data_IF_206649686307
#
_entry.id   IF_206649686307
#
_cell.length_a   1.000
_cell.length_b   1.000
_cell.length_c   1.000
_cell.angle_alpha   90.00
_cell.angle_beta   90.00
_cell.angle_gamma   90.00
#
_symmetry.space_group_name_H-M   'P 1'
#
loop_
_entity.id
_entity.type
_entity.pdbx_description
1 polymer ?
#
# COMPACT_ATOMS: atom_id res chain seq x y z
N UNK A 1 -11.86 -13.51 -1.71
CA UNK A 1 -10.87 -13.35 -2.58
C UNK A 1 -9.77 -12.54 -2.80
N UNK A 2 -8.38 -12.44 -2.47
CA UNK A 2 -7.60 -11.33 -2.97
C UNK A 2 -6.78 -12.09 -4.46
N UNK A 3 -7.04 -10.72 -5.45
CA UNK A 3 -5.73 -11.25 -6.41
C UNK A 3 -4.20 -11.32 -5.92
N UNK A 4 -3.87 -12.15 -6.45
CA UNK A 4 -2.01 -12.55 -7.00
C UNK A 4 -1.84 -12.03 -7.67
N UNK A 5 -2.26 -11.10 -8.69
CA UNK A 5 -1.46 -10.58 -9.40
C UNK A 5 -1.90 -9.30 -9.71
N UNK A 6 -0.60 -8.22 -10.31
CA UNK A 6 -0.77 -7.16 -9.90
C UNK A 6 -0.44 -6.27 -11.09
N UNK A 7 -0.38 -4.98 -11.29
CA UNK A 7 -0.25 -4.33 -12.06
C UNK A 7 0.05 -2.70 -11.33
N UNK A 8 1.25 -2.23 -11.89
CA UNK A 8 1.62 -0.88 -10.62
C UNK A 8 1.16 -0.74 -8.99
N UNK A 9 1.45 -1.81 -8.77
CA UNK A 9 0.84 -1.86 -7.20
C UNK A 9 -0.70 -2.00 -7.29
N UNK A 10 -1.49 -2.10 -8.19
CA UNK A 10 -2.88 -2.50 -8.10
C UNK A 10 -3.30 -3.41 -8.38
N UNK A 11 -3.97 -4.22 -7.49
CA UNK A 11 -4.43 -5.41 -8.18
C UNK A 11 -4.90 -5.34 -9.64
N UNK A 12 -4.83 -6.49 -10.82
CA UNK A 12 -5.15 -6.48 -11.92
C UNK A 12 -7.05 -6.94 -11.94
N UNK A 13 -7.68 -6.54 -11.94
CA UNK A 13 -9.47 -6.51 -12.53
C UNK A 13 -9.31 -8.00 -13.27
N UNK A 14 -10.12 -8.68 -12.81
CA UNK A 14 -10.67 -9.98 -13.69
C UNK A 14 -11.71 -10.23 -13.28
N UNK A 15 -12.47 -11.24 -13.59
CA UNK A 15 -13.69 -11.81 -13.45
C UNK A 15 -13.93 -12.52 -12.43
N UNK A 16 -12.73 -13.16 -11.68
CA UNK A 16 -12.48 -13.65 -11.08
C UNK A 16 -12.05 -12.94 -9.35
N UNK A 17 -11.80 -11.43 -9.77
CA UNK A 17 -11.34 -10.94 -8.94
C UNK A 17 -12.52 -10.18 -8.10
N UNK A 18 -12.37 -9.89 -7.04
CA UNK A 18 -13.61 -9.11 -6.01
C UNK A 18 -13.97 -7.44 -6.42
N UNK A 19 -13.24 -6.93 -7.55
CA UNK A 19 -13.85 -5.38 -8.11
C UNK A 19 -14.98 -5.64 -8.09
N UNK A 20 -15.75 -4.03 -7.61
CA UNK A 20 -17.28 -3.74 -7.82
C UNK A 20 -16.54 -2.48 -7.73
N UNK A 21 -17.63 -1.52 -8.49
CA UNK A 21 -17.87 -0.38 -8.35
C UNK A 21 -18.93 -0.09 -7.77
N UNK A 22 -18.91 0.53 -6.26
CA UNK A 22 -20.28 0.58 -5.57
C UNK A 22 -20.26 1.88 -5.15
N UNK A 23 -21.88 2.28 -5.17
CA UNK A 23 -22.10 3.68 -4.80
C UNK A 23 -21.42 4.98 -5.95
N UNK A 24 -22.00 4.73 -7.27
CA UNK A 24 -21.30 5.34 -8.30
C UNK A 24 -22.43 6.69 -7.75
N UNK A 25 -21.63 7.99 -7.77
CA UNK A 25 -22.92 9.24 -7.58
C UNK A 25 -22.41 10.52 -8.41
N UNK A 26 -22.94 10.91 -8.68
CA UNK A 26 -24.45 11.23 -8.56
C UNK A 26 -24.87 10.59 -10.25
N UNK A 27 -25.94 9.64 -10.00
CA UNK A 27 -27.10 9.58 -11.46
C UNK A 27 -28.27 10.26 -11.31
N UNK A 28 -28.46 11.32 -11.58
CA UNK A 28 -29.49 12.24 -11.45
C UNK A 28 -30.65 11.17 -12.43
N UNK A 29 -31.49 10.72 -11.81
CA UNK A 29 -32.68 10.89 -12.81
C UNK A 29 -34.06 11.49 -12.21
N UNK A 30 -34.86 11.61 -13.07
CA UNK A 30 -35.92 12.05 -13.05
C UNK A 30 -36.98 10.86 -11.78
N UNK A 31 -38.19 11.32 -11.13
CA UNK A 31 -37.96 10.83 -10.33
C UNK A 31 -40.07 11.19 -10.18
N UNK A 32 -40.76 10.19 -9.32
CA UNK A 32 -41.93 10.63 -9.09
C UNK A 32 -41.99 12.32 -8.05
N UNK A 33 -42.97 13.00 -7.87
CA UNK A 33 -44.34 12.81 -8.43
C UNK A 33 -44.98 13.06 -9.42
N UNK A 34 -45.82 12.95 -10.42
CA UNK A 34 -46.64 13.05 -11.34
C UNK A 34 -46.35 14.61 -12.05
N UNK A 35 -47.30 15.24 -12.86
CA UNK A 35 -47.80 16.59 -12.43
C UNK A 35 -48.80 16.79 -11.55
N UNK A 36 -48.64 17.83 -11.56
CA UNK A 36 -48.76 19.48 -11.43
C UNK A 36 -47.43 19.90 -11.18
N UNK A 37 -47.19 18.99 -9.65
CA UNK A 37 -45.69 18.73 -9.25
C UNK A 37 -44.53 18.74 -9.96
N UNK A 38 -44.50 18.02 -10.95
CA UNK A 38 -43.76 17.42 -12.02
C UNK A 38 -42.60 16.35 -10.86
N UNK A 39 -41.47 15.81 -12.17
CA UNK A 39 -40.86 14.72 -11.84
C UNK A 39 -39.90 15.39 -11.22
N UNK A 40 -39.32 14.76 -10.13
CA UNK A 40 -37.94 15.70 -9.29
C UNK A 40 -36.71 15.06 -10.38
N UNK A 41 -35.53 15.83 -10.07
CA UNK A 41 -34.47 15.12 -10.34
C UNK A 41 -33.90 14.82 -9.21
N UNK A 42 -33.88 13.59 -8.88
CA UNK A 42 -32.81 12.34 -7.62
C UNK A 42 -31.88 12.28 -8.04
N UNK A 43 -30.51 12.31 -6.52
CA UNK A 43 -29.09 11.63 -7.48
C UNK A 43 -29.17 10.27 -7.05
N UNK A 44 -29.13 8.95 -7.37
CA UNK A 44 -29.03 7.66 -7.21
C UNK A 44 -27.81 7.31 -7.43
N UNK A 45 -27.15 6.12 -5.78
CA UNK A 45 -25.75 5.54 -5.92
C UNK A 45 -26.25 4.02 -6.93
N UNK A 46 -25.28 3.89 -7.83
CA UNK A 46 -25.26 2.65 -8.76
C UNK A 46 -23.97 1.51 -8.20
N UNK A 47 -24.45 0.77 -8.81
CA UNK A 47 -23.05 -0.43 -8.37
C UNK A 47 -23.33 -1.59 -8.98
N UNK A 48 -22.21 -1.93 -9.64
CA UNK A 48 -21.58 -2.86 -10.77
C UNK A 48 -20.74 -3.64 -10.13
N UNK A 49 -20.82 -4.97 -10.42
CA UNK A 49 -19.69 -6.37 -10.13
C UNK A 49 -19.14 -7.19 -11.25
N UNK A 50 -18.23 -7.68 -10.98
CA UNK A 50 -17.57 -8.55 -11.77
C UNK A 50 -17.75 -9.68 -11.87
N UNK A 51 -19.02 -9.96 -11.54
CA UNK A 51 -19.62 -11.06 -11.88
C UNK A 51 -20.01 -11.09 -13.08
N UNK A 52 -20.73 -9.69 -13.83
CA UNK A 52 -21.44 -9.56 -14.31
C UNK A 52 -20.66 -9.00 -16.25
N UNK A 53 -19.03 -9.37 -15.85
CA UNK A 53 -17.97 -8.98 -16.70
C UNK A 53 -18.71 -9.32 -18.24
N UNK A 54 -18.35 -9.02 -19.05
CA UNK A 54 -18.28 -9.01 -20.29
C UNK A 54 -17.19 -8.47 -21.66
N UNK A 55 -17.00 -9.69 -22.38
CA UNK A 55 -15.82 -9.04 -23.27
C UNK A 55 -14.18 -8.85 -22.89
N UNK A 56 -14.10 -9.62 -21.94
CA UNK A 56 -12.70 -10.19 -21.41
C UNK A 56 -11.38 -10.17 -22.28
N UNK A 57 -10.56 -10.72 -21.40
CA UNK A 57 -9.28 -11.48 -22.26
C UNK A 57 -9.92 -12.61 -22.62
N UNK A 58 -9.42 -13.30 -23.99
CA UNK A 58 -9.38 -14.90 -24.50
C UNK A 58 -8.16 -15.81 -23.90
N UNK A 59 -7.09 -14.98 -23.66
CA UNK A 59 -5.92 -15.78 -24.01
C UNK A 59 -5.42 -15.96 -22.39
N UNK A 60 -5.25 -14.99 -21.68
CA UNK A 60 -4.87 -15.05 -20.04
C UNK A 60 -5.97 -14.52 -19.34
N UNK A 61 -5.80 -15.42 -18.80
CA UNK A 61 -6.61 -15.77 -17.51
C UNK A 61 -6.08 -15.72 -16.18
N UNK A 62 -6.53 -14.77 -15.43
CA UNK A 62 -6.01 -14.62 -14.06
C UNK A 62 -7.31 -16.05 -12.98
N UNK A 63 -6.44 -16.75 -12.23
CA UNK A 63 -7.92 -17.79 -11.94
C UNK A 63 -8.65 -18.40 -12.73
N UNK A 64 -8.21 -18.68 -13.91
CA UNK A 64 -9.32 -19.28 -14.93
C UNK A 64 -10.51 -18.23 -15.69
N UNK A 65 -10.21 -17.00 -15.32
CA UNK A 65 -11.48 -16.41 -15.55
C UNK A 65 -10.47 -14.94 -16.21
N UNK A 66 -11.18 -14.76 -16.96
CA UNK A 66 -10.89 -13.75 -18.54
C UNK A 66 -10.50 -12.13 -17.52
N UNK A 67 -9.42 -11.14 -17.79
CA UNK A 67 -9.16 -10.10 -17.68
C UNK A 67 -10.02 -8.75 -18.05
N UNK A 68 -10.31 -8.03 -16.86
CA UNK A 68 -10.17 -6.77 -17.93
C UNK A 68 -9.38 -6.20 -18.72
N UNK A 69 -9.95 -5.88 -19.75
CA UNK A 69 -9.12 -5.03 -21.04
C UNK A 69 -9.77 -3.36 -21.11
N UNK A 70 -8.86 -2.91 -21.63
CA UNK A 70 -8.98 -0.96 -21.66
C UNK A 70 -9.94 -1.37 -22.90
N UNK A 71 -11.08 -0.14 -23.10
CA UNK A 71 -11.92 0.19 -23.76
C UNK A 71 -12.98 -1.25 -24.28
N UNK A 72 -12.40 -2.65 -24.11
CA UNK A 72 -13.33 -3.45 -24.53
C UNK A 72 -14.23 -4.32 -23.39
N UNK A 73 -13.62 -4.24 -22.11
CA UNK A 73 -14.41 -5.11 -21.02
C UNK A 73 -15.56 -4.40 -20.36
N UNK A 74 -16.65 -4.63 -20.16
CA UNK A 74 -17.67 -4.32 -19.37
C UNK A 74 -18.62 -4.57 -18.66
N UNK A 75 -18.85 -4.78 -17.37
CA UNK A 75 -19.84 -5.04 -16.71
C UNK A 75 -21.26 -4.86 -17.16
N UNK A 76 -21.93 -5.99 -17.40
CA UNK A 76 -23.03 -6.09 -18.38
C UNK A 76 -24.13 -5.11 -17.94
N UNK A 77 -24.45 -5.00 -16.29
CA UNK A 77 -25.30 -4.31 -15.63
C UNK A 77 -24.99 -3.46 -14.98
N UNK A 78 -25.35 -1.83 -14.68
CA UNK A 78 -25.07 -1.14 -13.53
C UNK A 78 -26.49 -1.01 -12.88
N UNK A 79 -26.49 -0.81 -11.28
CA UNK A 79 -28.11 -0.93 -10.42
C UNK A 79 -28.01 0.09 -9.90
N UNK A 80 -29.37 0.80 -9.48
CA UNK A 80 -29.17 1.85 -8.58
C UNK A 80 -30.19 2.48 -8.64
N UNK A 81 -30.74 3.18 -10.30
CA UNK A 81 -31.52 3.98 -10.55
C UNK A 81 -32.92 3.48 -10.57
N UNK A 82 -33.04 2.11 -10.39
CA UNK A 82 -34.23 1.14 -10.02
C UNK A 82 -35.67 1.93 -9.29
N UNK A 83 -35.21 2.80 -8.49
CA UNK A 83 -36.70 3.72 -8.61
C UNK A 83 -37.16 4.89 -8.88
N UNK A 84 -36.35 5.45 -9.78
CA UNK A 84 -36.57 5.85 -10.79
C UNK A 84 -37.65 5.34 -11.94
N UNK A 85 -38.66 6.08 -12.83
CA UNK A 85 -39.12 5.54 -13.96
C UNK A 85 -38.96 6.27 -15.18
N UNK A 86 -39.15 4.87 -16.11
CA UNK A 86 -38.94 5.60 -17.72
C UNK A 86 -39.53 6.50 -18.17
N UNK A 87 -41.38 6.05 -17.37
CA UNK A 87 -42.25 7.48 -17.88
C UNK A 87 -41.76 8.56 -17.54
N UNK A 88 -40.99 9.28 -16.62
CA UNK A 88 -40.27 10.59 -16.43
C UNK A 88 -39.29 10.69 -17.15
N UNK A 89 -38.87 10.20 -18.08
CA UNK A 89 -37.67 10.15 -18.87
C UNK A 89 -36.47 9.79 -18.03
N UNK A 90 -36.33 9.06 -17.24
CA UNK A 90 -35.07 8.26 -16.38
C UNK A 90 -33.80 9.15 -16.14
N UNK A 91 -32.61 9.01 -16.68
CA UNK A 91 -31.31 9.95 -16.22
C UNK A 91 -31.56 11.03 -16.98
N UNK A 92 -31.34 12.09 -16.69
CA UNK A 92 -31.25 13.39 -17.60
C UNK A 92 -30.26 13.31 -18.44
N UNK A 93 -29.29 12.64 -18.44
CA UNK A 93 -28.49 13.31 -19.68
C UNK A 93 -28.46 11.52 -20.84
N UNK A 94 -28.41 10.33 -19.53
CA UNK A 94 -28.65 9.11 -20.95
C UNK A 94 -29.52 8.57 -21.02
N UNK A 95 -31.11 9.21 -20.38
CA UNK A 95 -32.35 8.47 -20.22
C UNK A 95 -32.45 7.07 -19.94
N UNK A 96 -31.68 6.78 -19.58
CA UNK A 96 -31.51 5.09 -19.30
C UNK A 96 -31.51 5.23 -17.31
N UNK A 97 -32.11 4.06 -16.85
CA UNK A 97 -32.51 3.64 -15.20
C UNK A 97 -31.33 2.64 -15.35
N UNK A 98 -30.89 1.62 -16.32
CA UNK A 98 -29.54 0.49 -15.76
C UNK A 98 -29.36 0.92 -17.22
N UNK A 99 -27.67 0.45 -17.31
CA UNK A 99 -27.19 0.01 -17.77
C UNK A 99 -25.68 -0.33 -18.17
N UNK A 100 -24.67 -0.81 -19.12
CA UNK A 100 -23.45 -1.26 -18.95
C UNK A 100 -22.18 -0.45 -18.02
N UNK A 101 -21.57 -0.58 -16.75
CA UNK A 101 -20.12 -0.17 -16.51
C UNK A 101 -19.41 -0.48 -17.30
N UNK A 102 -18.70 0.81 -17.89
CA UNK A 102 -17.02 0.72 -18.50
C UNK A 102 -15.85 1.54 -17.18
N UNK A 103 -14.71 1.43 -17.98
CA UNK A 103 -13.88 1.81 -17.68
C UNK A 103 -13.32 2.95 -17.93
N UNK A 104 -12.73 3.95 -16.85
CA UNK A 104 -12.16 4.98 -17.74
C UNK A 104 -10.73 5.42 -17.41
N UNK A 105 -9.92 4.64 -16.92
CA UNK A 105 -8.60 4.18 -17.07
C UNK A 105 -8.21 3.08 -16.47
N UNK A 106 -7.10 3.00 -16.96
CA UNK A 106 -6.38 1.55 -16.60
C UNK A 106 -4.68 1.81 -16.24
N UNK A 107 -4.02 0.78 -15.99
CA UNK A 107 -2.57 0.56 -16.40
C UNK A 107 -1.96 1.54 -17.38
N UNK A 108 -0.81 2.43 -16.88
CA UNK A 108 -0.07 3.30 -17.99
C UNK A 108 0.46 2.02 -19.16
N UNK A 109 1.01 0.87 -18.67
CA UNK A 109 2.17 0.46 -19.53
C UNK A 109 2.21 -0.81 -19.49
N UNK A 110 0.98 -1.83 -18.28
CA UNK A 110 0.74 -3.15 -18.28
C UNK A 110 -0.29 -3.59 -19.33
N UNK A 111 -0.28 -4.64 -20.60
CA UNK A 111 -1.06 -4.73 -21.76
C UNK A 111 -0.96 -6.09 -21.43
N UNK A 112 -2.29 -6.65 -21.99
CA UNK A 112 -2.74 -8.07 -22.18
C UNK A 112 -3.66 -7.87 -24.04
N UNK A 113 -3.03 -8.92 -24.32
CA UNK A 113 -3.76 -9.16 -25.95
C UNK A 113 -3.93 -7.68 -26.46
N UNK A 114 -2.44 -6.66 -26.30
CA UNK A 114 -2.28 -5.18 -26.84
C UNK A 114 -2.80 -4.52 -25.84
N UNK A 115 -4.02 -5.05 -25.07
CA UNK A 115 -4.78 -3.88 -24.43
C UNK A 115 -4.22 -3.41 -22.94
N UNK A 116 -4.55 -1.78 -22.53
CA UNK A 116 -4.31 -2.03 -20.91
C UNK A 116 -4.98 -2.92 -20.29
N UNK A 117 -4.30 -3.48 -19.01
CA UNK A 117 -5.17 -3.65 -17.93
C UNK A 117 -6.29 -2.79 -17.09
N UNK A 118 -6.93 -3.06 -16.72
CA UNK A 118 -7.84 -2.80 -15.58
C UNK A 118 -6.99 -2.76 -14.45
N UNK A 119 -7.02 -2.12 -13.22
CA UNK A 119 -6.90 -2.24 -12.20
C UNK A 119 -7.89 -2.10 -10.63
N UNK A 120 -7.35 -2.07 -10.00
CA UNK A 120 -8.10 -1.89 -8.65
C UNK A 120 -7.96 -0.25 -8.62
N UNK A 121 -8.82 0.50 -7.74
CA UNK A 121 -9.05 2.08 -7.86
C UNK A 121 -9.20 2.90 -9.34
N UNK A 122 -8.78 1.92 -10.36
CA UNK A 122 -9.10 2.68 -12.18
C UNK A 122 -10.72 3.26 -11.94
N UNK A 123 -10.77 3.99 -12.47
CA UNK A 123 -12.23 5.10 -12.57
C UNK A 123 -12.75 4.11 -13.15
N UNK A 124 -14.32 4.49 -12.80
CA UNK A 124 -15.69 3.15 -13.81
C UNK A 124 -16.82 4.60 -14.28
N UNK A 125 -17.66 4.35 -14.91
CA UNK A 125 -18.72 5.13 -15.11
C UNK A 125 -19.66 4.40 -15.21
N UNK A 126 -20.95 4.90 -15.38
CA UNK A 126 -22.29 3.50 -14.87
C UNK A 126 -23.17 3.93 -16.16
N UNK A 127 -23.91 3.36 -16.27
CA UNK A 127 -25.12 3.24 -16.98
C UNK A 127 -25.05 3.90 -18.67
N UNK A 128 -24.06 3.13 -18.69
CA UNK A 128 -23.82 3.74 -20.40
C UNK A 128 -24.55 3.74 -21.59
N UNK A 129 -25.31 4.79 -22.18
CA UNK A 129 -25.59 4.63 -23.50
C UNK A 129 -24.63 5.65 -24.24
N UNK A 130 -24.21 6.58 -23.89
CA UNK A 130 -23.10 7.53 -24.65
C UNK A 130 -22.04 7.87 -23.14
N UNK A 131 -20.83 8.55 -24.37
CA UNK A 131 -19.76 8.61 -23.28
C UNK A 131 -20.07 9.84 -22.08
N UNK A 132 -20.83 10.42 -22.10
CA UNK A 132 -20.30 11.69 -21.20
C UNK A 132 -21.86 12.18 -20.24
N UNK A 133 -22.44 10.77 -19.56
CA UNK A 133 -23.86 11.05 -18.69
C UNK A 133 -24.11 10.53 -17.84
N UNK A 134 -23.35 9.44 -17.12
CA UNK A 134 -23.36 8.76 -15.98
C UNK A 134 -22.21 8.75 -15.21
N UNK A 135 -23.15 8.25 -13.77
CA UNK A 135 -22.24 8.06 -12.34
C UNK A 135 -20.81 7.88 -12.55
N UNK A 136 -19.74 8.46 -11.83
CA UNK A 136 -18.22 8.35 -11.70
C UNK A 136 -17.94 7.45 -10.30
N UNK A 137 -17.13 6.44 -10.49
CA UNK A 137 -16.62 6.31 -9.16
C UNK A 137 -15.47 5.11 -9.29
N UNK A 138 -14.47 5.17 -8.60
CA UNK A 138 -13.03 4.52 -8.38
C UNK A 138 -13.58 3.18 -8.60
N UNK A 139 -13.24 2.31 -9.26
CA UNK A 139 -13.48 0.80 -8.86
C UNK A 139 -13.12 -0.26 -7.48
N UNK A 140 -13.64 -1.12 -6.68
CA UNK A 140 -13.30 -1.33 -5.13
C UNK A 140 -13.35 -2.66 -5.67
N UNK A 141 -12.57 -3.61 -5.36
CA UNK A 141 -11.83 -5.11 -4.77
C UNK A 141 -12.77 -4.59 -3.37
N UNK A 142 -12.92 -5.74 -2.81
CA UNK A 142 -12.38 -6.02 -1.67
C UNK A 142 -11.49 -5.97 -1.26
N UNK A 143 -11.30 -4.50 -0.01
CA UNK A 143 -10.02 -4.29 0.42
C UNK A 143 -8.97 -5.24 1.25
N UNK A 144 -8.64 -6.64 0.63
CA UNK A 144 -7.77 -6.61 1.26
C UNK A 144 -7.29 -5.37 2.16
N UNK A 145 -6.98 -4.78 2.95
CA UNK A 145 -6.21 -3.99 3.66
C UNK A 145 -5.15 -4.70 4.01
N UNK A 146 -4.25 -4.10 3.66
CA UNK A 146 -2.68 -4.82 3.43
C UNK A 146 -2.37 -5.87 4.44
N UNK A 147 -2.89 -7.08 4.49
CA UNK A 147 -2.65 -8.29 5.16
C UNK A 147 -3.44 -7.92 6.93
N UNK A 148 -4.73 -7.82 6.95
CA UNK A 148 -4.75 -8.00 8.27
C UNK A 148 -4.51 -9.80 8.24
N UNK A 149 -3.05 -9.56 9.49
CA UNK A 149 -2.70 -10.94 9.85
C UNK A 149 -3.72 -11.78 10.50
N UNK A 150 -3.99 -12.63 9.80
CA UNK A 150 -5.03 -13.70 10.90
C UNK A 150 -4.54 -13.92 11.87
N UNK A 151 -5.29 -13.70 12.54
CA UNK A 151 -5.57 -14.37 13.96
C UNK A 151 -4.48 -15.33 14.93
N UNK A 152 -4.00 -15.83 13.96
CA UNK A 152 -2.84 -16.85 14.50
C UNK A 152 -1.45 -15.93 14.73
N UNK A 153 -0.89 -15.86 16.26
CA UNK A 153 0.04 -15.93 16.84
C UNK A 153 1.28 -16.06 15.70
N UNK A 154 1.72 -14.54 15.20
CA UNK A 154 3.09 -15.01 14.09
C UNK A 154 4.16 -15.49 14.95
N UNK A 155 4.79 -16.34 14.60
CA UNK A 155 5.90 -17.12 15.46
C UNK A 155 7.09 -16.46 14.82
N UNK A 156 8.60 -16.29 15.22
CA UNK A 156 9.97 -16.03 15.00
C UNK A 156 9.84 -16.63 13.87
N UNK A 157 9.93 -18.34 13.79
CA UNK A 157 10.32 -18.83 12.85
C UNK A 157 9.60 -18.18 11.29
N UNK A 158 8.75 -18.25 11.56
CA UNK A 158 7.16 -18.01 10.28
C UNK A 158 8.04 -16.09 9.97
N UNK A 159 8.30 -15.10 10.31
CA UNK A 159 9.44 -13.89 10.45
C UNK A 159 10.63 -14.26 9.87
N UNK A 160 11.29 -15.28 10.36
CA UNK A 160 12.30 -15.43 9.79
C UNK A 160 12.86 -16.54 8.21
N UNK A 161 11.16 -17.47 8.29
CA UNK A 161 10.80 -18.03 6.95
C UNK A 161 10.83 -16.87 5.77
N UNK A 162 10.16 -15.83 5.91
CA UNK A 162 9.69 -14.56 5.40
C UNK A 162 10.80 -13.54 4.92
N UNK A 163 12.06 -13.47 5.72
CA UNK A 163 12.98 -12.76 5.46
C UNK A 163 13.91 -13.68 4.50
N UNK A 164 13.94 -15.38 4.69
CA UNK A 164 14.83 -15.70 3.61
C UNK A 164 13.91 -15.92 2.33
N UNK A 165 12.70 -16.25 2.00
CA UNK A 165 11.95 -16.03 0.95
C UNK A 165 12.23 -14.90 0.48
N UNK A 166 12.12 -13.47 1.28
CA UNK A 166 12.43 -12.42 0.36
C UNK A 166 13.58 -12.37 -0.22
N UNK A 167 14.57 -13.12 0.25
CA UNK A 167 15.79 -12.98 -0.07
C UNK A 167 16.06 -13.74 -1.27
N UNK A 168 15.51 -15.18 -1.48
CA UNK A 168 15.16 -15.91 -2.52
C UNK A 168 14.70 -15.58 -4.01
N UNK A 169 13.39 -14.84 -3.67
CA UNK A 169 12.68 -13.99 -4.74
C UNK A 169 13.36 -13.02 -5.12
N UNK A 170 14.45 -12.54 -5.02
CA UNK A 170 15.09 -10.99 -4.85
C UNK A 170 16.90 -11.30 -4.94
N UNK A 171 17.25 -12.30 -5.37
CA UNK A 171 18.64 -12.67 -5.34
C UNK A 171 19.27 -12.22 -6.75
N UNK A 172 20.29 -11.55 -7.17
CA UNK A 172 20.87 -11.18 -8.09
C UNK A 172 21.08 -11.47 -9.52
N UNK A 173 21.77 -11.12 -10.73
CA UNK A 173 22.65 -9.70 -11.04
C UNK A 173 21.71 -8.35 -11.50
N UNK A 174 20.75 -7.47 -11.01
CA UNK A 174 20.13 -6.71 -11.88
C UNK A 174 20.24 -5.62 -10.67
N UNK A 175 19.66 -3.87 -10.75
CA UNK A 175 19.07 -3.36 -10.17
C UNK A 175 17.94 -3.51 -9.24
N UNK A 176 18.04 -3.21 -7.87
CA UNK A 176 16.28 -3.62 -7.28
C UNK A 176 16.60 -5.41 -6.51
N UNK A 177 17.89 -5.63 -6.67
CA UNK A 177 17.87 -6.95 -6.18
C UNK A 177 19.16 -7.09 -4.75
N UNK A 178 19.14 -8.04 -4.10
CA UNK A 178 19.71 -8.16 -2.68
C UNK A 178 20.61 -8.77 -2.44
N UNK A 179 22.09 -8.54 -2.02
CA UNK A 179 23.04 -8.71 -2.11
C UNK A 179 22.88 -9.93 -0.51
N UNK A 180 24.44 -10.61 -0.38
CA UNK A 180 24.44 -10.93 0.89
C UNK A 180 24.74 -10.07 2.00
N UNK A 181 25.06 -8.61 2.04
CA UNK A 181 25.35 -7.46 2.71
C UNK A 181 24.16 -7.04 2.76
N UNK A 182 23.09 -7.30 2.58
CA UNK A 182 21.56 -6.28 1.88
C UNK A 182 20.89 -6.52 3.41
N UNK A 183 20.13 -5.95 4.16
CA UNK A 183 19.63 -6.48 5.55
C UNK A 183 18.10 -6.37 5.05
N UNK A 184 17.47 -7.20 5.26
CA UNK A 184 15.83 -7.26 5.57
C UNK A 184 15.32 -7.71 6.63
N UNK A 185 14.01 -7.00 7.22
CA UNK A 185 12.95 -7.32 7.82
C UNK A 185 11.97 -7.12 7.49
N UNK A 186 11.06 -8.33 8.19
CA UNK A 186 9.89 -8.56 8.53
C UNK A 186 9.43 -8.28 10.00
N UNK A 187 8.40 -7.92 10.44
CA UNK A 187 7.88 -7.96 11.88
C UNK A 187 6.07 -7.60 11.31
N UNK A 188 5.76 -7.58 12.74
CA UNK A 188 4.45 -7.33 13.03
C UNK A 188 4.06 -6.30 14.35
N UNK A 189 3.50 -5.21 13.57
CA UNK A 189 3.10 -4.06 14.82
C UNK A 189 1.10 -4.45 15.21
N UNK A 190 1.01 -4.73 16.53
CA UNK A 190 -0.09 -4.31 16.79
C UNK A 190 -0.50 -3.57 17.32
N UNK A 191 -1.43 -2.68 17.04
CA UNK A 191 -1.79 -1.31 17.04
C UNK A 191 -2.19 -0.67 18.57
N UNK A 192 -2.47 0.60 18.88
CA UNK A 192 -3.00 0.58 20.89
C UNK A 192 -4.40 0.06 20.28
N UNK A 193 -4.84 0.15 19.44
CA UNK A 193 -6.81 -0.33 18.96
C UNK A 193 -6.73 -1.60 18.94
N UNK A 194 -5.33 -2.67 18.86
CA UNK A 194 -5.36 -4.00 18.75
C UNK A 194 -5.30 -4.09 17.63
N UNK A 195 -5.12 -3.70 16.21
CA UNK A 195 -5.06 -3.87 14.71
C UNK A 195 -4.04 -4.45 14.90
N UNK A 196 -3.53 -5.52 14.24
CA UNK A 196 -2.25 -6.28 13.66
C UNK A 196 -2.10 -5.89 12.12
N UNK A 197 -0.79 -5.33 11.65
CA UNK A 197 -0.34 -4.39 10.35
C UNK A 197 1.15 -5.13 10.42
N UNK A 198 1.32 -6.16 9.32
CA UNK A 198 2.58 -6.65 8.54
C UNK A 198 3.58 -5.28 8.03
N UNK A 199 4.72 -5.17 9.04
CA UNK A 199 5.69 -4.06 8.73
C UNK A 199 6.77 -4.99 7.79
N UNK A 200 7.53 -4.25 6.76
CA UNK A 200 8.62 -4.83 6.19
C UNK A 200 9.75 -3.49 5.83
N UNK A 201 10.89 -3.79 5.74
CA UNK A 201 12.20 -2.65 5.61
C UNK A 201 13.09 -3.33 5.07
N UNK A 202 13.83 -2.45 4.44
CA UNK A 202 15.19 -3.28 3.86
C UNK A 202 16.40 -2.37 3.91
N UNK A 203 17.64 -3.01 3.93
CA UNK A 203 18.86 -1.70 4.00
C UNK A 203 18.66 -1.09 2.71
N UNK A 204 18.90 0.58 3.37
CA UNK A 204 19.30 1.81 2.04
C UNK A 204 17.78 1.95 0.85
N UNK A 205 16.82 1.34 1.68
CA UNK A 205 15.40 1.30 1.00
C UNK A 205 15.50 0.86 -0.37
N UNK A 206 16.28 -0.64 -0.52
CA UNK A 206 16.58 -1.05 -1.52
C UNK A 206 15.32 -1.29 -2.70
N UNK A 207 14.39 -2.42 -1.51
CA UNK A 207 13.49 -3.18 -1.92
C UNK A 207 12.07 -2.27 -1.77
N UNK A 208 12.05 -1.05 -1.45
CA UNK A 208 11.23 0.24 -1.00
C UNK A 208 11.11 1.02 -1.97
N UNK A 209 11.89 0.62 -2.91
CA UNK A 209 11.68 1.46 -4.62
C UNK A 209 11.30 0.95 -5.85
N UNK A 210 11.11 -0.66 -5.50
CA UNK A 210 10.38 -1.46 -6.30
C UNK A 210 9.24 -2.33 -6.11
N UNK A 211 9.07 -2.29 -4.79
CA UNK A 211 8.28 -2.91 -3.89
C UNK A 211 7.40 -1.82 -2.52
N UNK A 212 6.38 -1.52 -2.86
CA UNK A 212 5.68 -0.69 -1.97
C UNK A 212 5.00 -1.08 -0.46
N UNK A 213 5.53 -2.62 -0.49
CA UNK A 213 4.96 -3.70 0.83
C UNK A 213 6.40 -3.01 1.99
N UNK A 214 7.44 -2.51 1.06
CA UNK A 214 8.79 -2.47 2.29
C UNK A 214 8.58 -0.65 2.54
N UNK A 215 8.82 -0.90 3.74
CA UNK A 215 8.47 1.40 4.19
C UNK A 215 9.53 1.58 3.75
N UNK A 216 9.60 2.52 3.45
CA UNK A 216 10.67 3.77 2.80
C UNK A 216 11.14 4.47 3.99
N UNK A 217 10.68 4.21 5.33
CA UNK A 217 10.65 5.15 6.64
C UNK A 217 10.58 6.61 6.40
N UNK A 218 10.90 7.33 7.00
CA UNK A 218 11.18 8.99 7.11
C UNK A 218 12.18 9.51 6.75
N UNK A 219 11.68 10.43 5.91
CA UNK A 219 12.12 12.04 5.92
C UNK A 219 11.20 12.54 6.56
N UNK A 220 12.19 12.98 7.70
CA UNK A 220 11.83 13.57 8.68
C UNK A 220 10.49 14.72 8.77
N UNK A 221 9.22 14.26 8.87
CA UNK A 221 8.30 15.26 9.44
C UNK A 221 8.43 16.26 9.89
N UNK A 222 8.08 17.01 9.45
CA UNK A 222 8.14 18.98 9.96
C UNK A 222 9.26 19.86 8.69
N UNK A 223 10.13 19.08 8.16
CA UNK A 223 10.03 19.91 6.61
C UNK A 223 9.24 20.72 5.80
N UNK A 224 8.91 21.45 5.85
CA UNK A 224 8.11 22.30 4.50
C UNK A 224 7.77 21.36 3.21
N UNK A 225 7.00 21.12 2.15
CA UNK A 225 7.20 20.66 0.84
C UNK A 225 9.03 21.01 0.33
N UNK A 226 8.66 21.98 -0.11
CA UNK A 226 10.44 22.85 -0.62
C UNK A 226 11.41 22.00 0.24
N UNK A 227 11.50 21.83 1.48
CA UNK A 227 12.58 21.13 2.32
C UNK A 227 12.57 20.15 2.27
N UNK A 228 11.60 19.05 1.88
CA UNK A 228 11.23 17.39 1.57
C UNK A 228 12.14 17.99 0.13
N UNK A 229 11.35 18.06 -1.24
CA UNK A 229 11.71 18.42 -2.08
C UNK A 229 13.47 18.77 -2.29
N UNK A 230 13.96 19.38 -1.65
CA UNK A 230 15.18 19.77 -1.88
C UNK A 230 16.19 18.73 -1.19
N UNK A 231 15.81 18.02 0.27
CA UNK A 231 16.20 16.85 0.65
C UNK A 231 16.43 15.60 -0.08
N UNK A 232 14.86 15.49 -0.70
CA UNK A 232 15.17 14.54 -1.61
C UNK A 232 15.89 14.49 -2.89
N UNK A 233 15.81 15.44 -3.54
CA UNK A 233 16.95 16.14 -4.40
C UNK A 233 18.33 15.89 -4.42
N UNK A 234 18.95 16.05 -2.89
CA UNK A 234 19.90 16.07 -2.27
C UNK A 234 20.68 14.69 -2.17
N UNK A 235 18.96 14.20 -1.57
CA UNK A 235 19.24 12.81 -1.88
C UNK A 235 19.70 11.67 -3.08
N UNK A 236 18.97 12.33 -3.99
CA UNK A 236 19.07 11.78 -5.41
C UNK A 236 20.44 12.32 -6.20
N UNK A 237 20.44 13.48 -5.79
CA UNK A 237 22.17 13.51 -5.91
C UNK A 237 23.54 13.25 -5.66
N UNK A 238 23.48 12.48 -4.54
CA UNK A 238 24.35 11.97 -3.54
C UNK A 238 24.87 13.26 -2.71
N UNK A 239 24.08 13.92 -2.15
CA UNK A 239 24.16 14.78 -1.43
C UNK A 239 23.95 14.68 -0.03
N UNK A 240 25.70 15.11 0.72
CA UNK A 240 26.18 14.32 1.95
C UNK A 240 25.63 15.46 3.00
N UNK A 241 24.61 15.23 4.34
CA UNK A 241 23.91 15.73 4.91
C UNK A 241 25.66 16.97 5.73
N UNK A 242 25.36 18.33 6.25
CA UNK A 242 26.35 19.06 6.31
C UNK A 242 27.04 18.67 7.89
N UNK A 243 27.97 19.06 8.15
CA UNK A 243 28.86 18.98 9.11
C UNK A 243 28.48 19.45 9.83
N UNK A 244 27.54 18.35 11.37
CA UNK A 244 27.14 18.33 12.51
C UNK A 244 25.58 18.78 12.61
N UNK A 245 25.09 18.43 11.55
CA UNK A 245 23.28 18.48 11.00
C UNK A 245 22.56 17.24 11.49
N UNK A 246 22.13 17.51 12.79
CA UNK A 246 21.52 16.47 14.03
C UNK A 246 20.11 15.99 13.01
N UNK A 247 20.21 15.01 12.86
CA UNK A 247 18.61 14.01 12.86
C UNK A 247 17.64 13.68 13.94
N UNK A 248 16.93 14.75 14.21
CA UNK A 248 16.19 14.01 15.46
C UNK A 248 15.02 12.90 15.05
N UNK A 249 14.79 11.75 15.53
CA UNK A 249 14.34 10.47 15.69
C UNK A 249 13.04 11.44 15.71
N UNK A 250 11.88 10.45 15.69
CA UNK A 250 10.06 10.88 15.84
C UNK A 250 10.13 9.81 17.09
N UNK A 251 10.88 8.54 17.30
CA UNK A 251 10.43 8.07 18.38
C UNK A 251 9.67 9.01 19.29
N UNK A 252 8.89 8.25 20.12
CA UNK A 252 8.08 8.83 21.43
C UNK A 252 7.80 10.55 21.44
N UNK A 253 7.47 10.91 19.94
CA UNK A 253 6.83 12.10 20.10
C UNK A 253 8.25 12.76 19.24
N UNK A 254 9.43 12.59 19.66
CA UNK A 254 10.48 13.17 19.07
C UNK A 254 10.86 13.95 20.03
N UNK A 255 12.40 14.20 20.12
CA UNK A 255 13.47 14.36 20.26
C UNK A 255 14.36 13.65 21.56
N UNK A 256 13.70 12.07 21.93
CA UNK A 256 14.76 11.49 22.49
C UNK A 256 15.71 10.96 22.29
N UNK A 257 15.85 10.58 20.87
CA UNK A 257 17.01 10.21 20.34
C UNK A 257 17.52 11.14 18.89
N UNK A 258 18.47 11.55 18.60
CA UNK A 258 19.29 12.15 17.46
C UNK A 258 20.50 11.35 17.22
N UNK A 259 19.63 10.89 15.52
CA UNK A 259 21.62 10.12 14.97
C UNK A 259 22.81 11.18 14.97
N UNK A 260 23.49 10.62 15.12
CA UNK A 260 25.26 11.04 15.15
C UNK A 260 25.03 10.97 13.11
N UNK A 261 25.32 11.90 12.62
CA UNK A 261 26.21 11.78 11.36
C UNK A 261 27.24 12.36 11.49
N UNK A 262 28.28 11.29 10.53
CA UNK A 262 30.08 11.65 10.30
C UNK A 262 29.84 13.18 9.18
N UNK A 263 30.91 13.51 9.34
CA UNK A 263 31.58 14.51 8.73
C UNK A 263 31.32 13.79 6.92
N UNK A 264 31.08 14.49 6.08
CA UNK A 264 30.84 14.05 4.69
C UNK A 264 29.99 12.54 4.58
N UNK A 265 29.05 11.94 5.13
CA UNK A 265 28.57 10.66 5.18
C UNK A 265 27.31 11.41 5.07
N UNK A 266 26.30 10.16 4.06
CA UNK A 266 25.24 10.29 3.99
C UNK A 266 24.77 9.76 5.58
N UNK A 267 23.34 9.80 6.19
CA UNK A 267 22.83 9.86 7.38
C UNK A 267 22.60 8.03 7.19
N UNK A 268 23.59 7.22 7.87
CA UNK A 268 23.52 5.84 7.15
C UNK A 268 22.54 5.53 7.71
N UNK A 269 22.07 5.97 8.74
CA UNK A 269 21.46 5.36 10.14
C UNK A 269 20.26 5.14 10.51
N UNK A 270 19.58 6.12 9.59
CA UNK A 270 18.31 6.30 9.27
C UNK A 270 17.49 5.48 8.67
N UNK A 271 18.34 5.36 7.43
CA UNK A 271 18.66 4.50 6.07
C UNK A 271 18.45 3.14 6.49
N UNK A 272 19.09 2.79 7.90
CA UNK A 272 18.86 0.70 8.01
C UNK A 272 17.29 0.63 8.07
N UNK A 273 17.55 -0.62 8.14
CA UNK A 273 15.75 -1.34 8.24
C UNK A 273 15.12 -1.05 9.47
N UNK A 274 15.67 -1.35 10.48
CA UNK A 274 15.13 -1.14 11.77
C UNK A 274 14.59 0.22 11.81
N UNK A 275 15.51 1.07 12.02
CA UNK A 275 15.02 2.64 11.81
C UNK A 275 14.22 3.13 11.05
N UNK A 276 14.00 2.66 9.73
CA UNK A 276 12.75 2.79 8.94
C UNK A 276 11.44 2.34 9.49
N UNK A 277 11.75 1.38 10.08
CA UNK A 277 10.06 0.32 10.85
C UNK A 277 9.75 1.50 12.05
N UNK A 278 10.76 1.94 12.89
CA UNK A 278 10.40 2.76 14.07
C UNK A 278 10.03 4.05 13.68
N UNK A 279 10.66 4.47 12.52
CA UNK A 279 10.38 5.94 12.33
C UNK A 279 9.15 6.02 11.89
N UNK A 280 8.39 5.31 10.58
CA UNK A 280 7.57 5.23 9.94
C UNK A 280 6.42 4.94 11.66
N UNK A 281 6.90 4.03 12.15
CA UNK A 281 5.04 4.06 13.42
C UNK A 281 5.13 4.77 13.93
N UNK A 282 6.32 5.63 14.79
CA UNK A 282 5.97 6.39 15.27
C UNK A 282 5.22 8.02 14.61
N UNK A 283 5.93 7.96 13.08
CA UNK A 283 5.15 8.68 12.25
C UNK A 283 3.42 8.88 12.22
N UNK A 284 3.14 7.69 12.77
CA UNK A 284 1.67 6.98 12.43
C UNK A 284 1.49 7.01 13.98
N UNK A 285 2.08 7.14 14.74
CA UNK A 285 1.15 6.81 16.07
C UNK A 285 2.58 7.80 16.67
N UNK A 286 2.26 8.70 17.28
CA UNK A 286 3.58 9.19 17.29
C UNK A 286 3.91 9.70 19.14
N UNK A 287 2.27 9.21 19.80
CA UNK A 287 2.61 8.96 21.35
C UNK A 287 3.16 7.43 21.38
N UNK A 288 3.32 6.56 20.72
CA UNK A 288 3.51 5.19 20.40
C UNK A 288 2.74 4.37 21.03
N UNK A 289 2.71 3.39 21.93
CA UNK A 289 2.04 2.16 21.75
C UNK A 289 2.00 1.25 21.08
N UNK A 290 1.22 -0.03 21.61
CA UNK A 290 1.06 -1.34 20.54
C UNK A 290 2.20 -2.07 21.17
N UNK A 291 2.37 -2.93 20.25
CA UNK A 291 3.35 -4.14 20.37
C UNK A 291 4.00 -4.49 19.00
N UNK A 292 4.93 -4.03 18.76
CA UNK A 292 6.49 -4.70 17.59
C UNK A 292 6.74 -6.05 17.99
N UNK A 293 6.72 -7.20 16.69
CA UNK A 293 7.26 -8.12 16.69
C UNK A 293 8.43 -7.96 15.41
N UNK A 294 10.14 -8.12 15.84
CA UNK A 294 10.41 -8.41 14.14
C UNK A 294 11.41 -9.54 13.87
N UNK A 295 11.53 -9.78 12.87
CA UNK A 295 12.90 -10.53 12.28
C UNK A 295 13.71 -9.51 11.62
N UNK A 296 15.19 -9.54 12.07
CA UNK A 296 16.03 -9.09 11.60
C UNK A 296 16.90 -9.81 10.77
N UNK A 297 17.72 -9.44 9.85
CA UNK A 297 18.89 -10.56 9.46
C UNK A 297 20.19 -9.31 9.47
N UNK A 298 20.52 -9.16 10.55
CA UNK A 298 21.42 -8.26 11.20
C UNK A 298 22.49 -8.86 10.13
N UNK A 299 23.46 -8.38 9.19
CA UNK A 299 24.47 -8.81 8.41
C UNK A 299 25.89 -9.02 9.74
N UNK A 300 27.22 -9.75 9.60
CA UNK A 300 27.73 -10.48 10.55
C UNK A 300 28.89 -9.23 10.75
N UNK A 301 28.87 -8.59 11.75
CA UNK A 301 29.62 -7.16 11.90
C UNK A 301 30.98 -7.76 11.67
N UNK A 302 32.20 -7.08 10.76
CA UNK A 302 33.63 -7.22 10.17
C UNK A 302 34.40 -7.57 11.72
N UNK A 303 33.63 -7.15 13.03
CA UNK A 303 34.93 -7.05 13.74
C UNK A 303 34.47 -8.27 15.22
N UNK A 304 33.30 -8.69 14.96
CA UNK A 304 33.04 -9.95 15.87
C UNK A 304 32.24 -11.28 15.33
N UNK A 305 32.24 -11.31 13.54
CA UNK A 305 32.11 -12.43 13.20
C UNK A 305 31.06 -12.93 13.46
N UNK A 306 30.03 -12.90 14.31
CA UNK A 306 28.69 -13.40 15.44
C UNK A 306 27.48 -13.07 15.82
N UNK A 307 27.81 -11.57 16.22
CA UNK A 307 26.75 -11.02 16.57
C UNK A 307 25.67 -10.61 15.53
N UNK A 308 24.58 -11.53 15.44
CA UNK A 308 23.56 -10.88 15.02
C UNK A 308 22.53 -9.65 16.02
N UNK A 309 23.36 -8.66 15.62
CA UNK A 309 22.84 -7.40 16.79
C UNK A 309 22.80 -6.21 15.96
N UNK A 310 22.14 -5.32 16.42
CA UNK A 310 22.25 -3.86 15.82
C UNK A 310 23.26 -2.87 15.98
N UNK A 311 23.91 -1.75 15.10
CA UNK A 311 25.01 -1.19 15.32
C UNK A 311 24.11 -0.02 16.70
N UNK A 312 25.42 0.31 17.11
CA UNK A 312 25.33 1.10 18.53
C UNK A 312 24.34 2.20 18.17
N UNK A 313 24.04 2.97 17.11
CA UNK A 313 23.29 3.88 17.31
C UNK A 313 21.61 3.47 16.58
N UNK A 314 21.33 2.51 15.99
CA UNK A 314 20.27 1.72 15.66
C UNK A 314 19.97 1.00 17.19
N UNK A 315 20.52 0.71 17.88
CA UNK A 315 20.31 -0.06 19.75
C UNK A 315 19.67 0.85 20.32
N UNK A 316 20.71 2.29 20.42
CA UNK A 316 20.19 3.61 20.83
C UNK A 316 18.62 3.96 20.56
N UNK A 317 18.18 3.92 19.48
CA UNK A 317 16.85 4.35 18.53
C UNK A 317 16.35 3.25 19.50
N UNK A 318 16.76 1.64 19.18
CA UNK A 318 15.43 0.73 19.91
C UNK A 318 15.15 1.08 21.19
N UNK A 319 16.39 1.06 22.04
CA UNK A 319 16.09 1.77 23.44
C UNK A 319 15.44 2.85 23.75
N UNK A 320 15.30 4.00 22.96
CA UNK A 320 14.52 5.18 23.24
C UNK A 320 13.36 4.90 22.65
N UNK A 321 12.96 4.33 21.64
CA UNK A 321 11.54 3.37 21.05
C UNK A 321 11.34 2.91 22.30
N UNK A 322 11.57 1.46 22.68
CA UNK A 322 11.10 1.03 23.61
C UNK A 322 10.52 1.72 25.27
N UNK A 323 10.90 2.86 25.17
CA UNK A 323 10.09 2.90 26.48
C UNK A 323 9.22 4.04 26.05
N UNK A 324 8.26 3.56 25.02
CA UNK A 324 6.72 4.10 24.46
C UNK A 324 6.17 3.27 23.74
N UNK A 325 6.91 2.01 23.27
CA UNK A 325 6.36 1.10 22.72
C UNK A 325 7.06 -0.04 23.31
N UNK A 326 6.26 -1.22 23.22
CA UNK A 326 6.63 -2.82 23.35
C UNK A 326 7.15 -3.46 22.41
N UNK A 327 8.63 -3.26 21.93
CA UNK A 327 9.13 -3.68 21.08
C UNK A 327 10.36 -5.10 21.13
N UNK A 328 9.88 -5.87 20.75
CA UNK A 328 10.92 -6.86 20.36
C UNK A 328 11.38 -7.79 18.92
N UNK A 329 12.44 -8.74 19.31
CA UNK A 329 13.18 -9.15 18.16
C UNK A 329 13.45 -10.78 18.96
N UNK A 330 13.64 -11.53 17.15
CA UNK A 330 13.63 -12.89 16.95
C UNK A 330 15.23 -13.20 17.28
N UNK A 331 15.78 -13.70 18.45
CA UNK A 331 16.50 -14.33 18.82
C UNK A 331 17.49 -15.27 18.21
N UNK A 332 18.71 -15.70 18.41
CA UNK A 332 19.22 -16.98 17.50
C UNK A 332 18.28 -18.36 17.77
N UNK A 333 17.78 -18.30 19.16
CA UNK A 333 16.62 -19.19 19.18
C UNK A 333 15.28 -19.37 18.70
N UNK A 334 14.80 -18.61 17.94
CA UNK A 334 13.78 -18.38 17.41
C UNK A 334 12.65 -17.79 18.84
N UNK A 335 13.01 -17.19 20.07
CA UNK A 335 12.53 -16.80 21.11
C UNK A 335 12.02 -15.12 20.47
N UNK A 336 11.03 -14.40 20.90
CA UNK A 336 11.20 -13.16 21.23
C UNK A 336 11.74 -12.41 22.32
N UNK A 337 13.03 -11.25 22.11
CA UNK A 337 13.69 -10.96 23.05
C UNK A 337 13.16 -9.46 22.76
N UNK A 338 13.27 -8.56 24.31
CA UNK A 338 13.65 -7.21 24.41
C UNK A 338 15.24 -6.99 24.12
N UNK A 339 15.28 -5.53 23.37
CA UNK A 339 16.70 -4.54 23.03
C UNK A 339 16.83 -4.42 24.68
N UNK A 340 18.60 -4.93 24.63
CA UNK A 340 19.28 -4.94 25.66
C UNK A 340 19.66 -3.22 25.59
N UNK A 341 18.96 -2.17 27.16
CA UNK A 341 19.05 -1.38 26.99
C UNK A 341 20.06 -0.90 28.46
N UNK A 342 21.09 -0.18 27.95
CA UNK A 342 21.60 0.25 29.41
C UNK A 342 20.63 1.20 30.23
#
# INVERSE_FOLDING_TARGET
MSGKVFANGMEISSKSSGNKSIAAMPDVCMSPPPPPAGPVPIPYPNTATTSDTTDGSKSVQIEGKEVHLKNKSSYKTSNGNQPATNNFGANVITHKITGAMKFAAWSFNVKVEGQNVVRFMDLTTHNHANTGGGAVTSSIAALKMAQEAKTDEVTCEQLEAANQKTREEKKAPSEGQLTDGDVVTQGIFTNPDGRREVVRASSRGLLSKYDNSFLNGLLPRGLTQEKKEALLERIKKGGLIAENERVMSQACGGGKFTYASKPYQYPHYPSHAEARIIEELFARYPNGGGKLLMSIDWPTHPSTRTSRSPCVQCEALLCAASECMDIQFCDANNEPTKPDCP
#
